data_IF_367205991420
#
_entry.id   IF_367205991420
#
_cell.length_a   1.000
_cell.length_b   1.000
_cell.length_c   1.000
_cell.angle_alpha   90.00
_cell.angle_beta   90.00
_cell.angle_gamma   90.00
#
_symmetry.space_group_name_H-M   'P 1'
#
loop_
_entity.id
_entity.type
_entity.pdbx_description
1 polymer ?
#
# COMPACT_ATOMS: atom_id res chain seq x y z
N UNK A 1 -7.09 16.14 -6.59
CA UNK A 1 -8.38 15.46 -5.84
C UNK A 1 -7.99 14.85 -5.00
N UNK A 2 -8.17 14.55 -3.44
CA UNK A 2 -7.64 13.82 -2.32
C UNK A 2 -8.65 12.87 -2.45
N UNK A 3 -8.66 11.23 -2.49
CA UNK A 3 -9.77 10.50 -2.20
C UNK A 3 -9.89 10.55 -0.91
N UNK A 4 -11.51 10.53 -0.36
CA UNK A 4 -11.38 10.43 1.33
C UNK A 4 -11.18 9.21 1.95
N UNK A 5 -10.56 8.96 2.71
CA UNK A 5 -10.04 7.59 3.50
C UNK A 5 -10.85 7.01 3.99
N UNK A 6 -12.62 7.00 3.75
CA UNK A 6 -13.31 6.35 3.59
C UNK A 6 -13.23 5.50 2.59
N UNK A 7 -12.99 6.46 0.97
CA UNK A 7 -13.39 5.41 -0.09
C UNK A 7 -11.92 4.13 -0.43
N UNK A 8 -10.52 4.94 0.09
CA UNK A 8 -9.72 3.41 0.27
C UNK A 8 -10.11 2.54 0.93
N UNK A 9 -11.19 2.54 2.19
CA UNK A 9 -11.48 1.33 3.00
C UNK A 9 -12.49 0.38 2.39
N UNK A 10 -13.33 1.53 1.63
CA UNK A 10 -14.32 0.89 0.47
C UNK A 10 -14.05 0.30 -0.07
N UNK A 11 -13.41 0.53 -1.29
CA UNK A 11 -12.43 0.17 -2.13
C UNK A 11 -11.46 -1.47 -1.78
N UNK A 12 -10.96 -1.79 -0.64
CA UNK A 12 -10.41 -2.75 -0.06
C UNK A 12 -11.70 -3.75 0.57
N UNK A 13 -12.20 -3.33 0.84
CA UNK A 13 -13.52 -3.77 1.33
C UNK A 13 -14.40 -4.43 0.48
N UNK A 14 -14.93 -3.73 -0.76
CA UNK A 14 -15.66 -4.16 -2.30
C UNK A 14 -14.83 -5.16 -2.58
N UNK A 15 -13.54 -4.89 -2.86
CA UNK A 15 -12.60 -6.14 -3.08
C UNK A 15 -12.66 -7.59 -2.57
N UNK A 16 -12.31 -7.52 -1.25
CA UNK A 16 -12.45 -8.67 -0.37
C UNK A 16 -14.08 -9.29 0.33
N UNK A 17 -15.28 -8.64 0.08
CA UNK A 17 -16.59 -8.99 0.36
C UNK A 17 -17.44 -8.48 -0.99
N UNK A 18 -18.12 -9.87 -1.71
CA UNK A 18 -18.93 -9.14 -2.83
C UNK A 18 -20.35 -8.57 -2.88
N UNK A 19 -20.65 -8.12 -1.37
CA UNK A 19 -22.13 -7.72 -1.17
C UNK A 19 -21.58 -6.84 0.08
N UNK A 20 -21.90 -5.96 0.32
CA UNK A 20 -22.76 -4.76 1.47
C UNK A 20 -22.82 -5.38 2.42
N UNK A 21 -24.00 -6.57 2.16
CA UNK A 21 -24.05 -7.17 3.64
C UNK A 21 -23.15 -8.08 4.25
N UNK A 22 -22.11 -8.73 3.60
CA UNK A 22 -21.11 -9.33 4.24
C UNK A 22 -20.19 -8.55 4.62
N UNK A 23 -19.83 -7.06 4.14
CA UNK A 23 -19.00 -6.22 5.29
C UNK A 23 -19.50 -5.89 6.28
N UNK A 24 -21.20 -5.92 6.32
CA UNK A 24 -21.72 -5.27 7.61
C UNK A 24 -21.66 -6.02 8.87
N UNK A 25 -21.55 -7.82 8.21
CA UNK A 25 -21.75 -8.82 9.17
C UNK A 25 -19.97 -8.67 9.63
N UNK A 26 -19.28 -8.21 9.05
CA UNK A 26 -18.09 -8.98 9.16
C UNK A 26 -17.60 -7.96 10.17
N UNK A 27 -17.83 -6.53 9.95
CA UNK A 27 -18.04 -5.28 10.57
C UNK A 27 -18.69 -5.53 12.27
N UNK A 28 -19.77 -6.19 12.27
CA UNK A 28 -20.62 -6.40 13.87
C UNK A 28 -19.53 -7.66 14.40
N UNK A 29 -19.28 -8.62 14.16
CA UNK A 29 -18.55 -9.57 14.81
C UNK A 29 -17.15 -9.11 14.80
N UNK A 30 -16.61 -8.25 13.91
CA UNK A 30 -15.15 -7.39 14.68
C UNK A 30 -15.39 -6.75 15.79
N UNK A 31 -16.38 -5.85 16.03
CA UNK A 31 -16.74 -4.87 17.25
C UNK A 31 -16.67 -5.98 18.80
N UNK A 32 -17.30 -6.93 18.45
CA UNK A 32 -17.29 -8.13 19.46
C UNK A 32 -16.08 -8.84 19.55
N UNK A 33 -15.37 -8.48 18.65
CA UNK A 33 -14.25 -9.19 18.98
C UNK A 33 -14.41 -10.98 18.36
N UNK A 34 -15.33 -11.03 17.84
CA UNK A 34 -15.74 -12.57 17.22
C UNK A 34 -15.43 -12.75 15.19
N UNK A 35 -14.83 -11.88 14.76
CA UNK A 35 -14.13 -11.56 13.74
C UNK A 35 -13.91 -13.00 12.77
N UNK A 36 -13.17 -13.80 14.22
CA UNK A 36 -12.34 -15.46 13.24
C UNK A 36 -13.68 -16.29 13.43
N UNK A 37 -14.48 -16.18 13.93
CA UNK A 37 -15.52 -16.91 13.35
C UNK A 37 -16.53 -16.33 12.25
N UNK A 38 -16.38 -14.99 11.81
CA UNK A 38 -17.18 -15.00 10.53
C UNK A 38 -16.97 -15.90 9.61
N UNK A 39 -17.56 -16.37 8.58
CA UNK A 39 -17.65 -17.09 7.29
C UNK A 39 -16.61 -16.28 5.87
N UNK A 40 -16.38 -15.32 6.41
CA UNK A 40 -15.47 -14.01 5.62
C UNK A 40 -14.01 -14.49 5.91
N UNK A 41 -13.49 -14.55 7.21
CA UNK A 41 -12.45 -14.26 7.88
C UNK A 41 -11.58 -15.79 7.16
N UNK A 42 -10.94 -14.88 5.69
CA UNK A 42 -10.56 -16.20 4.75
C UNK A 42 -9.07 -16.48 5.23
N UNK A 43 -8.20 -17.63 4.92
CA UNK A 43 -6.78 -17.51 4.96
C UNK A 43 -6.01 -16.28 4.68
N UNK A 44 -6.22 -15.39 4.01
CA UNK A 44 -5.41 -14.10 3.70
C UNK A 44 -6.08 -13.27 4.78
N UNK A 45 -7.25 -13.21 5.59
CA UNK A 45 -6.85 -12.49 7.23
C UNK A 45 -6.48 -13.20 7.72
N UNK A 46 -6.30 -14.23 8.27
CA UNK A 46 -5.36 -15.01 9.13
C UNK A 46 -4.27 -14.47 8.87
N UNK A 47 -3.61 -14.61 7.74
CA UNK A 47 -1.90 -14.72 7.70
C UNK A 47 -1.45 -12.82 7.93
N UNK A 48 -2.54 -12.13 7.50
CA UNK A 48 -2.07 -10.32 7.85
C UNK A 48 -2.61 -10.42 9.46
N UNK A 49 -3.14 -11.38 9.93
CA UNK A 49 -3.57 -10.94 11.38
C UNK A 49 -2.56 -11.53 12.09
N UNK A 50 -1.63 -12.93 11.91
CA UNK A 50 -0.95 -13.51 12.54
C UNK A 50 0.30 -12.77 12.75
N UNK A 51 1.05 -11.56 12.70
CA UNK A 51 1.44 -10.45 13.54
C UNK A 51 1.25 -10.05 14.64
N UNK A 52 0.02 -9.95 14.92
CA UNK A 52 -0.58 -9.17 15.94
C UNK A 52 -1.32 -10.37 16.74
N UNK A 53 -0.66 -10.22 18.07
CA UNK A 53 -1.13 -11.23 19.24
C UNK A 53 -2.24 -10.84 19.67
N UNK A 54 -2.28 -9.55 19.70
CA UNK A 54 -4.26 -8.83 20.02
C UNK A 54 -4.17 -7.81 19.65
N UNK A 55 -5.89 -6.49 19.74
CA UNK A 55 -5.87 -5.95 19.22
C UNK A 55 -4.74 -3.99 19.50
N UNK A 56 -4.24 -4.49 20.48
CA UNK A 56 -3.14 -3.59 21.25
C UNK A 56 -2.10 -3.12 19.81
N UNK A 57 -1.53 -4.74 19.85
CA UNK A 57 -0.17 -4.39 18.73
C UNK A 57 -1.12 -3.54 17.26
N UNK A 58 -1.85 -3.42 16.95
CA UNK A 58 -2.51 -2.63 15.45
C UNK A 58 -2.36 -1.51 15.60
N UNK A 59 -1.73 -1.14 16.79
CA UNK A 59 -1.88 0.32 16.92
C UNK A 59 -1.09 0.94 15.44
N UNK A 60 0.16 0.54 15.17
CA UNK A 60 0.92 1.22 14.64
C UNK A 60 0.22 1.07 12.97
N UNK A 61 -0.52 0.26 12.43
CA UNK A 61 -1.48 0.30 10.92
C UNK A 61 -2.44 0.83 11.10
N UNK A 62 -3.26 1.49 12.47
CA UNK A 62 -4.20 1.85 12.58
C UNK A 62 -3.81 3.32 12.60
N UNK A 63 -2.83 4.11 12.76
CA UNK A 63 -1.74 4.95 12.75
C UNK A 63 -1.45 5.56 11.12
N UNK A 64 -1.29 4.91 10.55
CA UNK A 64 -0.43 5.11 9.43
C UNK A 64 -1.13 5.42 8.30
N UNK A 65 -2.65 5.34 8.08
CA UNK A 65 -3.85 6.51 7.40
C UNK A 65 -3.85 7.61 7.95
N UNK A 66 -3.00 8.35 8.92
CA UNK A 66 -3.33 9.42 9.30
C UNK A 66 -1.89 9.95 9.05
N UNK A 67 -1.06 9.29 8.95
CA UNK A 67 0.21 9.95 8.41
C UNK A 67 0.42 10.53 7.16
N UNK A 68 -0.57 10.09 6.50
CA UNK A 68 -0.44 10.90 4.97
C UNK A 68 -1.14 12.30 4.89
N UNK A 69 0.19 13.00 4.85
CA UNK A 69 0.08 14.45 4.79
C UNK A 69 -0.93 14.76 3.86
N UNK A 70 -1.61 15.12 4.37
CA UNK A 70 -3.13 16.08 4.12
C UNK A 70 -2.86 17.50 4.24
N UNK A 71 -2.40 18.16 5.54
CA UNK A 71 -1.88 19.01 6.06
C UNK A 71 -0.60 19.30 6.11
N UNK A 72 -0.10 20.28 6.36
CA UNK A 72 1.45 20.47 7.02
C UNK A 72 1.67 19.95 8.28
N UNK A 73 2.43 18.70 8.40
CA UNK A 73 2.86 18.16 9.43
C UNK A 73 4.21 18.07 9.81
N UNK A 74 4.55 17.66 11.25
CA UNK A 74 5.94 17.58 11.99
C UNK A 74 6.59 16.93 10.51
N UNK A 75 6.74 15.92 10.23
CA UNK A 75 7.67 15.16 8.75
C UNK A 75 7.63 15.88 7.59
N UNK A 76 7.46 17.24 7.63
CA UNK A 76 7.68 18.04 6.53
C UNK A 76 8.90 18.33 5.68
N UNK A 77 9.85 18.52 6.98
CA UNK A 77 11.18 19.38 7.17
C UNK A 77 11.89 17.67 6.45
N UNK A 78 11.51 16.61 7.04
CA UNK A 78 12.61 15.09 6.97
C UNK A 78 12.32 15.06 5.72
N UNK A 79 11.01 15.16 5.15
CA UNK A 79 10.34 14.77 4.03
C UNK A 79 10.99 15.98 3.09
N UNK A 80 11.01 16.56 2.99
CA UNK A 80 12.35 17.76 2.10
C UNK A 80 13.40 17.48 2.18
N UNK A 81 14.53 17.27 3.42
CA UNK A 81 15.73 17.24 3.21
C UNK A 81 15.50 15.19 2.45
N UNK A 82 14.78 14.59 2.82
CA UNK A 82 14.58 13.14 1.79
C UNK A 82 14.72 13.60 0.13
N UNK A 83 13.75 14.38 -0.23
CA UNK A 83 13.80 14.71 -1.48
C UNK A 83 15.49 15.28 -1.68
N UNK A 84 15.83 16.50 -1.06
CA UNK A 84 17.35 16.83 -1.53
C UNK A 84 18.46 15.32 -1.91
N UNK A 85 17.94 14.45 -0.86
CA UNK A 85 18.69 13.82 -0.94
C UNK A 85 18.99 12.62 -1.83
N UNK A 86 17.39 12.46 -2.24
CA UNK A 86 16.94 11.45 -3.58
C UNK A 86 17.79 12.59 -5.26
N UNK A 87 17.66 14.03 -5.12
CA UNK A 87 17.91 14.74 -6.24
C UNK A 87 19.49 14.19 -6.44
N UNK A 88 20.59 14.18 -5.12
CA UNK A 88 21.85 13.82 -5.46
C UNK A 88 21.93 12.38 -4.87
N UNK A 89 21.90 11.73 -5.36
CA UNK A 89 21.85 10.30 -4.92
C UNK A 89 22.89 9.64 -6.26
N UNK A 90 23.69 8.80 -5.57
CA UNK A 90 24.34 8.35 -6.86
C UNK A 90 24.12 6.82 -6.76
N UNK A 91 23.06 6.22 -5.37
CA UNK A 91 22.77 4.91 -5.27
C UNK A 91 21.81 4.59 -6.11
N UNK A 92 21.94 3.44 -6.64
CA UNK A 92 20.77 2.43 -7.49
C UNK A 92 19.52 2.91 -7.53
N UNK A 93 18.81 2.92 -8.01
CA UNK A 93 17.07 2.97 -7.74
C UNK A 93 16.40 3.05 -8.87
N UNK A 94 16.00 1.73 -8.30
CA UNK A 94 14.54 1.36 -9.28
C UNK A 94 13.28 1.70 -9.01
N UNK A 95 12.77 2.12 -9.80
CA UNK A 95 11.04 2.58 -9.72
C UNK A 95 10.31 1.58 -10.24
N UNK A 96 8.95 1.39 -9.81
CA UNK A 96 8.52 0.03 -9.97
C UNK A 96 6.82 0.37 -9.97
N UNK A 97 6.02 0.64 -10.81
CA UNK A 97 4.95 0.78 -10.49
C UNK A 97 3.57 0.17 -11.44
N UNK A 98 2.21 0.15 -10.79
CA UNK A 98 1.30 -0.78 -11.39
C UNK A 98 0.28 0.19 -12.54
N UNK A 99 0.44 0.17 -13.93
CA UNK A 99 -0.21 1.06 -14.74
C UNK A 99 -1.83 0.86 -14.40
N UNK A 100 -2.21 0.08 -13.74
CA UNK A 100 -3.55 -0.34 -13.50
C UNK A 100 -4.10 0.32 -11.95
N UNK A 101 -2.75 0.92 -11.48
CA UNK A 101 -3.42 0.77 -9.77
C UNK A 101 -4.24 2.55 -9.75
N UNK A 102 -5.19 2.24 -9.43
CA UNK A 102 -6.16 3.46 -8.96
C UNK A 102 -5.62 4.58 -7.81
N UNK A 103 -4.43 4.20 -7.37
CA UNK A 103 -3.83 5.18 -6.11
C UNK A 103 -2.86 5.66 -6.33
N UNK A 104 -2.03 4.84 -7.13
CA UNK A 104 -0.68 5.72 -7.21
C UNK A 104 -0.35 5.91 -9.13
N UNK A 105 -1.29 5.58 -9.67
CA UNK A 105 -1.16 5.84 -11.31
C UNK A 105 -1.04 7.56 -11.56
N UNK A 106 -0.16 7.74 -11.85
CA UNK A 106 0.91 9.02 -12.37
C UNK A 106 2.01 9.42 -11.50
N UNK A 107 1.63 8.96 -10.43
CA UNK A 107 3.20 9.42 -9.61
C UNK A 107 4.31 8.75 -9.48
N UNK A 108 4.52 8.17 -10.65
CA UNK A 108 5.96 7.43 -10.90
C UNK A 108 6.60 8.80 -11.74
N UNK A 109 6.22 9.68 -12.51
CA UNK A 109 6.43 10.74 -12.86
C UNK A 109 7.31 11.91 -11.92
N UNK A 110 6.27 12.21 -10.68
CA UNK A 110 6.96 12.48 -9.57
C UNK A 110 8.14 12.15 -9.11
N UNK A 111 7.83 10.87 -8.79
CA UNK A 111 9.20 10.05 -8.44
C UNK A 111 10.31 10.36 -9.46
N UNK A 112 10.19 10.23 -10.63
CA UNK A 112 11.40 10.07 -11.41
C UNK A 112 12.49 11.15 -11.54
N UNK A 113 11.16 12.50 -11.07
CA UNK A 113 11.40 13.75 -11.27
C UNK A 113 12.28 14.44 -10.11
N UNK A 114 11.96 13.94 -8.67
CA UNK A 114 12.63 13.86 -7.49
C UNK A 114 13.88 12.89 -7.64
N UNK A 115 14.09 12.04 -8.19
CA UNK A 115 15.24 10.74 -8.02
C UNK A 115 15.95 10.71 -9.87
N UNK A 116 16.22 11.25 -10.52
CA UNK A 116 17.03 11.50 -11.47
C UNK A 116 17.78 10.49 -12.08
N UNK A 117 18.12 9.91 -11.41
CA UNK A 117 19.32 8.94 -11.36
C UNK A 117 18.15 7.64 -11.59
N UNK A 118 17.08 7.69 -11.19
CA UNK A 118 16.24 6.32 -11.07
C UNK A 118 15.72 5.51 -12.47
N UNK A 119 15.97 3.98 -12.49
CA UNK A 119 16.12 3.33 -13.61
C UNK A 119 14.14 3.16 -13.39
N UNK A 120 13.12 3.55 -14.45
CA UNK A 120 12.07 3.24 -14.31
C UNK A 120 11.98 2.11 -15.19
N UNK A 121 11.44 1.20 -14.06
CA UNK A 121 10.99 -0.72 -15.03
C UNK A 121 10.01 -0.25 -15.35
N UNK A 122 9.72 -1.62 -17.05
CA UNK A 122 8.18 -1.34 -17.38
C UNK A 122 7.37 -1.67 -16.33
N UNK A 123 6.16 -1.08 -16.93
CA UNK A 123 5.05 -1.37 -15.80
C UNK A 123 4.40 -2.50 -15.47
N UNK A 124 3.99 -2.71 -14.76
CA UNK A 124 3.69 -4.39 -14.34
C UNK A 124 2.18 -4.02 -14.01
N UNK A 125 1.44 -4.58 -14.54
CA UNK A 125 -0.55 -4.43 -14.20
C UNK A 125 -0.29 -5.29 -13.16
N UNK A 126 -1.69 -5.14 -12.24
CA UNK A 126 -2.36 -6.24 -10.90
C UNK A 126 -2.62 -5.25 -9.93
N UNK A 127 -3.06 -3.75 -10.33
CA UNK A 127 -3.67 -3.11 -9.50
C UNK A 127 -2.67 -2.32 -7.99
N UNK A 128 -3.20 -2.17 -7.19
CA UNK A 128 -2.39 -1.44 -5.94
C UNK A 128 -1.90 -2.70 -5.06
N UNK A 129 -1.96 -4.11 -5.38
CA UNK A 129 -1.61 -4.90 -4.58
C UNK A 129 -0.36 -5.68 -5.20
N UNK A 130 -0.18 -5.28 -6.73
CA UNK A 130 0.31 -6.19 -7.62
C UNK A 130 1.75 -6.67 -6.89
N UNK A 131 2.42 -6.35 -5.92
CA UNK A 131 3.12 -7.60 -5.46
C UNK A 131 2.54 -8.68 -5.40
N UNK A 132 1.01 -8.91 -4.86
CA UNK A 132 0.59 -10.50 -4.72
C UNK A 132 -0.37 -10.62 -6.30
N UNK A 133 -0.51 -10.06 -6.81
CA UNK A 133 -1.50 -10.17 -8.74
C UNK A 133 -0.26 -10.58 -9.57
N UNK A 134 1.12 -9.97 -9.24
CA UNK A 134 1.82 -10.63 -10.34
C UNK A 134 3.77 -10.43 -9.58
N UNK A 135 3.63 -11.34 -8.67
CA UNK A 135 4.75 -11.96 -7.58
C UNK A 135 5.54 -12.48 -8.55
N UNK A 136 5.48 -12.99 -10.03
CA UNK A 136 6.90 -13.47 -10.19
C UNK A 136 7.20 -12.65 -11.70
N UNK A 137 6.48 -11.15 -11.86
CA UNK A 137 7.22 -10.53 -12.88
C UNK A 137 7.70 -9.31 -12.27
N UNK A 138 7.20 -9.13 -10.89
CA UNK A 138 7.99 -8.25 -9.82
C UNK A 138 9.15 -8.90 -9.50
N UNK A 139 9.12 -9.81 -8.73
CA UNK A 139 10.33 -10.92 -8.51
C UNK A 139 11.41 -10.95 -9.96
N UNK A 140 11.36 -10.95 -11.45
CA UNK A 140 11.64 -10.72 -12.61
C UNK A 140 12.65 -9.71 -12.15
N UNK A 141 11.95 -8.46 -12.30
CA UNK A 141 12.65 -7.15 -12.46
C UNK A 141 13.56 -6.71 -11.31
N UNK A 142 13.10 -7.18 -10.12
CA UNK A 142 13.92 -6.82 -8.90
C UNK A 142 14.81 -7.97 -8.89
N UNK A 143 15.08 -9.11 -9.62
CA UNK A 143 16.52 -10.13 -9.70
C UNK A 143 17.01 -8.96 -10.70
N UNK A 144 16.70 -9.21 -11.79
CA UNK A 144 17.21 -8.62 -13.17
C UNK A 144 18.40 -6.95 -12.34
N UNK A 145 17.42 -6.13 -11.96
CA UNK A 145 18.08 -5.16 -11.22
C UNK A 145 18.99 -4.98 -10.22
N UNK A 146 19.33 -6.24 -9.22
CA UNK A 146 20.35 -6.17 -8.41
C UNK A 146 21.29 -6.81 -9.34
N UNK A 147 21.11 -7.95 -10.55
CA UNK A 147 22.33 -8.41 -11.19
C UNK A 147 23.08 -7.21 -12.45
N UNK A 148 22.55 -6.03 -12.39
CA UNK A 148 22.68 -5.23 -13.48
C UNK A 148 22.48 -5.21 -14.52
#
# INVERSE_FOLDING_TARGET
KNLPIGMINSIMMEQAFKSKFAAFIHYLLQRMGLEKISPFYTDLMKAYEAPFPNASYKMGPRAMPSQVPTIPDQSLDAQREAREFFKTSDKPFLSVFAGDDPVTNGIEKDVLKMAPNAISAPQIGGRHFFQWTRPKQLSKVLVDFIKG
#
